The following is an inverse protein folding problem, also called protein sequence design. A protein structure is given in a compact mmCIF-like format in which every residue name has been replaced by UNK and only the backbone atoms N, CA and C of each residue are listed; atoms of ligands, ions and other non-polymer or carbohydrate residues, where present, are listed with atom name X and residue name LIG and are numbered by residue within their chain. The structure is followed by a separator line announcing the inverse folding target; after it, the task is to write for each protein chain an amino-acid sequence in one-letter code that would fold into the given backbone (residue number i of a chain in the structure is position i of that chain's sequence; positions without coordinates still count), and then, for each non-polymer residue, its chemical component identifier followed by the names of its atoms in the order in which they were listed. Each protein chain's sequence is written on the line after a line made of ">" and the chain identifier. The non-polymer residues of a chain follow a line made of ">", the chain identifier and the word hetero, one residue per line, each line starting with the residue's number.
data_IF_542376470988
#
_entry.id   IF_542376470988
#
_cell.length_a   1.000
_cell.length_b   1.000
_cell.length_c   1.000
_cell.angle_alpha   90.00
_cell.angle_beta   90.00
_cell.angle_gamma   90.00
#
_symmetry.space_group_name_H-M   'P 1'
#
loop_
_entity.id
_entity.type
_entity.pdbx_description
1 polymer ?
#
# COMPACT_ATOMS: atom_id res chain seq x y z
N UNK A 1 15.55 -5.88 10.15
CA UNK A 1 14.66 -6.08 10.03
C UNK A 1 14.60 -7.15 8.64
N UNK A 2 13.48 -7.88 9.14
CA UNK A 2 13.12 -8.47 7.69
C UNK A 2 12.31 -8.44 6.92
N UNK A 3 12.29 -8.49 5.69
CA UNK A 3 11.00 -8.09 4.79
C UNK A 3 10.03 -7.78 4.89
N UNK A 4 9.76 -9.36 5.45
CA UNK A 4 8.06 -10.01 5.93
C UNK A 4 7.96 -9.38 6.87
N UNK A 5 8.92 -8.92 7.89
CA UNK A 5 8.68 -7.91 9.32
C UNK A 5 8.20 -6.61 8.87
N UNK A 6 8.69 -5.94 8.07
CA UNK A 6 8.14 -4.43 7.49
C UNK A 6 7.06 -4.61 6.89
N UNK A 7 6.45 -5.51 5.81
CA UNK A 7 5.44 -5.75 4.94
C UNK A 7 4.74 -5.71 5.83
N UNK A 8 4.66 -7.14 7.05
CA UNK A 8 3.73 -7.18 7.75
C UNK A 8 3.11 -5.91 8.74
N UNK A 9 4.42 -5.00 8.94
CA UNK A 9 4.28 -3.70 10.28
C UNK A 9 3.23 -2.52 9.17
N UNK A 10 3.45 -2.71 7.87
CA UNK A 10 2.65 -1.47 7.01
C UNK A 10 1.49 -2.50 6.45
N UNK A 11 1.41 -2.98 6.36
CA UNK A 11 -0.77 -3.88 6.22
C UNK A 11 -1.23 -3.83 7.90
N UNK A 12 -0.54 -3.88 8.92
CA UNK A 12 -0.94 -3.66 10.03
C UNK A 12 -1.51 -2.02 10.46
N UNK A 13 -0.51 -0.79 9.92
CA UNK A 13 -0.23 0.26 9.88
C UNK A 13 -2.04 0.73 9.19
N UNK A 14 -1.63 0.55 7.81
CA UNK A 14 -2.51 0.91 6.99
C UNK A 14 -3.81 0.39 7.45
N UNK A 15 -3.94 -1.24 7.60
CA UNK A 15 -5.61 -1.62 8.18
C UNK A 15 -5.95 -1.16 9.57
N UNK A 16 -5.38 -0.25 10.22
CA UNK A 16 -5.62 -0.05 11.84
C UNK A 16 -5.99 1.62 10.86
N UNK A 17 -4.67 2.41 10.19
CA UNK A 17 -5.79 3.75 9.79
C UNK A 17 -6.63 3.98 9.26
N UNK A 18 -7.03 2.74 8.29
CA UNK A 18 -8.58 2.43 7.72
C UNK A 18 -9.65 2.91 8.62
N UNK A 19 -9.69 1.87 9.80
CA UNK A 19 -11.04 1.74 10.70
C UNK A 19 -10.97 3.20 11.26
N UNK A 20 -9.81 3.77 11.53
CA UNK A 20 -9.94 5.42 12.21
C UNK A 20 -10.59 6.20 10.96
N UNK A 21 -9.91 6.41 9.87
CA UNK A 21 -10.44 7.56 9.16
C UNK A 21 -12.04 6.76 8.22
N UNK A 22 -12.37 5.19 8.40
CA UNK A 22 -13.45 4.98 7.92
C UNK A 22 -14.61 5.49 8.77
N UNK A 23 -13.88 4.91 9.91
CA UNK A 23 -15.27 5.42 11.24
C UNK A 23 -15.53 7.18 11.61
N UNK A 24 -14.85 7.93 10.93
CA UNK A 24 -14.59 9.56 11.39
C UNK A 24 -15.33 9.85 10.07
N UNK A 25 -15.09 9.19 8.92
CA UNK A 25 -16.05 9.29 7.44
C UNK A 25 -17.49 9.27 7.47
N UNK A 26 -17.68 8.08 8.52
CA UNK A 26 -19.24 8.14 8.43
C UNK A 26 -19.49 8.84 9.70
N UNK A 27 -19.40 9.34 10.38
CA UNK A 27 -19.53 10.33 11.11
C UNK A 27 -19.97 12.04 10.77
N UNK A 28 -19.12 12.11 10.18
CA UNK A 28 -18.75 13.70 9.35
C UNK A 28 -19.54 13.38 7.88
N UNK A 29 -19.73 12.17 7.57
CA UNK A 29 -20.32 12.47 6.15
C UNK A 29 -19.46 12.84 5.16
N UNK A 30 -18.31 12.94 5.69
CA UNK A 30 -17.52 13.37 4.18
C UNK A 30 -16.66 12.07 3.23
N UNK A 31 -16.94 12.53 2.00
CA UNK A 31 -16.79 11.23 0.73
C UNK A 31 -15.25 11.07 0.37
N UNK A 32 -14.78 12.35 0.69
CA UNK A 32 -13.24 12.58 0.73
C UNK A 32 -12.66 11.56 1.66
N UNK A 33 -12.66 11.90 3.18
CA UNK A 33 -12.11 10.67 4.06
C UNK A 33 -12.90 9.69 3.54
N UNK A 34 -13.58 9.26 3.14
CA UNK A 34 -14.32 7.70 2.85
C UNK A 34 -13.23 7.32 1.73
N UNK A 35 -12.98 7.82 0.66
CA UNK A 35 -12.24 7.99 -0.58
C UNK A 35 -10.62 7.47 -0.10
N UNK A 36 -10.13 8.26 0.90
CA UNK A 36 -8.78 7.91 1.85
C UNK A 36 -8.88 6.96 2.26
N UNK A 37 -9.62 6.11 2.77
CA UNK A 37 -10.04 5.17 3.86
C UNK A 37 -9.57 4.18 2.88
N UNK A 38 -10.64 4.21 1.50
CA UNK A 38 -10.05 3.23 0.95
C UNK A 38 -8.92 3.13 0.33
N UNK A 39 -7.97 3.75 0.38
CA UNK A 39 -6.76 3.53 -0.23
C UNK A 39 -6.02 2.93 0.48
N UNK A 40 -6.06 3.37 2.08
CA UNK A 40 -5.60 2.57 2.93
C UNK A 40 -5.79 1.15 3.27
N UNK A 41 -7.01 0.82 2.33
CA UNK A 41 -7.98 -0.90 2.66
C UNK A 41 -6.74 -1.49 1.11
N UNK A 42 -6.74 -0.48 0.59
CA UNK A 42 -6.05 -1.20 -0.67
C UNK A 42 -4.42 -1.32 -0.68
N UNK A 43 -3.61 -0.50 0.34
CA UNK A 43 -2.29 -0.51 0.52
C UNK A 43 -2.12 -1.95 1.67
N UNK A 44 -3.43 -2.05 2.36
CA UNK A 44 -2.91 -2.98 3.20
C UNK A 44 -3.10 -4.20 2.19
N UNK A 45 -4.26 -4.49 1.78
CA UNK A 45 -4.29 -5.55 0.76
C UNK A 45 -3.48 -6.26 -0.08
N UNK A 46 -2.71 -5.07 -0.62
CA UNK A 46 -1.54 -4.93 -1.52
C UNK A 46 -0.43 -5.72 -0.74
N UNK A 47 -0.12 -5.38 0.77
CA UNK A 47 1.31 -5.98 1.63
C UNK A 47 0.74 -7.11 1.66
N UNK A 48 -0.34 -7.20 2.16
CA UNK A 48 -0.48 -8.75 2.66
C UNK A 48 -0.86 -9.22 1.31
N UNK A 49 -1.41 -9.48 0.34
CA UNK A 49 -1.17 -10.13 -0.55
C UNK A 49 0.68 -10.23 -0.95
N UNK A 50 1.44 -9.22 -0.94
CA UNK A 50 2.82 -9.71 -0.91
C UNK A 50 3.45 -10.43 -0.11
N UNK A 51 2.26 -10.75 1.31
CA UNK A 51 3.00 -11.73 2.15
C UNK A 51 2.90 -13.19 1.89
N UNK A 52 1.30 -13.26 1.71
CA UNK A 52 0.82 -14.67 1.34
C UNK A 52 1.68 -14.91 -0.25
N UNK A 53 2.02 -14.34 -1.19
CA UNK A 53 2.61 -14.70 -2.19
C UNK A 53 4.25 -15.24 -2.31
N UNK A 54 5.02 -15.04 -1.52
CA UNK A 54 6.14 -15.81 -0.40
C UNK A 54 6.22 -17.11 -0.44
N UNK A 55 5.59 -18.04 -1.19
CA UNK A 55 5.97 -19.44 -1.78
C UNK A 55 5.04 -19.89 -2.49
N UNK A 56 4.58 -18.56 -3.23
CA UNK A 56 3.30 -19.15 -4.39
C UNK A 56 3.85 -19.61 -5.71
N UNK A 57 3.35 -20.07 -6.77
CA UNK A 57 3.83 -19.83 -7.80
C UNK A 57 3.21 -18.74 -8.54
N UNK A 58 3.88 -18.52 -9.86
CA UNK A 58 3.79 -16.83 -10.93
C UNK A 58 2.51 -17.00 -10.84
N UNK A 59 1.85 -18.31 -11.15
CA UNK A 59 0.62 -18.34 -12.39
C UNK A 59 -0.64 -18.24 -10.51
N UNK A 60 -0.66 -18.66 -9.72
CA UNK A 60 -1.35 -18.20 -8.37
C UNK A 60 -1.15 -17.06 -8.01
N UNK A 61 -0.11 -15.95 -7.76
CA UNK A 61 -0.20 -15.02 -7.39
C UNK A 61 -0.45 -13.92 -8.86
N UNK A 62 -0.48 -14.45 -10.15
CA UNK A 62 -2.01 -13.36 -10.66
C UNK A 62 -2.60 -13.51 -10.87
N UNK A 63 -3.62 -14.84 -10.50
CA UNK A 63 -4.98 -14.86 -10.64
C UNK A 63 -5.26 -14.01 -9.21
N UNK A 64 -4.43 -14.16 -8.20
CA UNK A 64 -4.46 -13.30 -6.54
C UNK A 64 -4.69 -11.33 -7.25
N UNK A 65 -3.57 -11.15 -7.95
CA UNK A 65 -3.90 -9.91 -8.39
C UNK A 65 -4.87 -9.70 -8.86
N UNK A 66 -5.65 -10.09 -9.88
CA UNK A 66 -6.73 -10.30 -10.70
C UNK A 66 -7.70 -10.13 -9.77
N UNK A 67 -7.89 -11.29 -8.76
CA UNK A 67 -8.90 -11.09 -7.70
C UNK A 67 -9.13 -9.77 -6.85
N UNK A 68 -8.20 -9.08 -6.24
CA UNK A 68 -7.51 -8.28 -5.44
C UNK A 68 -7.85 -7.09 -6.24
N UNK A 69 -7.52 -6.91 -7.60
CA UNK A 69 -8.23 -5.90 -8.56
C UNK A 69 -9.65 -5.41 -8.89
N UNK A 70 -10.31 -6.88 -8.76
CA UNK A 70 -11.78 -6.92 -8.87
C UNK A 70 -12.40 -6.21 -8.17
N UNK A 71 -11.91 -6.81 -6.65
CA UNK A 71 -12.60 -6.49 -5.42
C UNK A 71 -12.42 -4.87 -4.85
N UNK A 72 -10.89 -4.53 -5.17
CA UNK A 72 -10.95 -2.88 -4.63
C UNK A 72 -11.34 -2.18 -5.92
N UNK A 73 -11.71 -2.84 -7.19
CA UNK A 73 -12.59 -1.85 -8.09
C UNK A 73 -14.10 -1.35 -7.34
N UNK A 74 -14.65 -2.30 -6.78
CA UNK A 74 -15.99 -2.12 -6.54
C UNK A 74 -16.25 -1.02 -5.36
N UNK A 75 -15.55 -1.03 -4.42
CA UNK A 75 -15.37 0.26 -3.61
C UNK A 75 -14.80 1.86 -4.22
N UNK A 76 -14.08 1.34 -5.02
CA UNK A 76 -13.66 2.99 -6.22
C UNK A 76 -15.31 3.33 -6.91
N UNK A 77 -15.38 2.30 -7.39
CA UNK A 77 -17.05 2.32 -8.48
C UNK A 77 -17.69 3.37 -6.87
N UNK A 78 -17.94 2.61 -5.80
CA UNK A 78 -18.92 3.21 -4.70
C UNK A 78 -18.41 4.97 -4.42
N UNK A 79 -17.09 5.20 -4.17
CA UNK A 79 -16.91 6.31 -3.87
C UNK A 79 -16.70 7.27 -4.72
N UNK A 80 -16.98 6.88 -6.57
CA UNK A 80 -17.35 8.06 -7.67
C UNK A 80 -18.80 8.05 -7.07
N UNK A 81 -19.42 7.36 -7.00
CA UNK A 81 -21.03 7.14 -6.58
C UNK A 81 -21.57 8.67 -5.71
N UNK A 82 -20.80 8.08 -4.98
CA UNK A 82 -20.62 8.97 -3.61
C UNK A 82 -20.54 10.30 -3.73
N UNK A 83 -19.25 10.59 -4.51
CA UNK A 83 -18.85 11.61 -5.13
C UNK A 83 -19.73 12.54 -6.20
N UNK A 84 -20.43 11.99 -7.05
CA UNK A 84 -21.73 11.98 -7.57
C UNK A 84 -22.26 13.05 -7.16
N UNK A 85 -22.86 12.21 -6.21
CA UNK A 85 -23.90 12.40 -5.09
C UNK A 85 -24.15 13.61 -4.38
N UNK A 86 -23.17 14.04 -3.84
CA UNK A 86 -22.63 15.03 -3.01
C UNK A 86 -22.18 16.28 -3.98
N UNK A 87 -21.99 16.05 -5.58
CA UNK A 87 -21.93 17.34 -6.60
C UNK A 87 -23.28 17.74 -6.63
N UNK A 88 -24.48 17.11 -6.85
CA UNK A 88 -25.92 17.39 -6.97
C UNK A 88 -26.68 17.98 -5.28
N UNK A 89 -25.66 16.89 -4.25
CA UNK A 89 -26.02 18.20 -2.72
C UNK A 89 -25.37 18.10 -2.42
N UNK A 90 -24.57 19.60 -2.48
CA UNK A 90 -23.78 19.65 -1.65
C UNK A 90 -23.91 20.03 0.03
N UNK A 91 -23.23 19.05 0.50
CA UNK A 91 -23.15 18.88 1.82
C UNK A 91 -21.56 19.74 2.71
N UNK A 92 -21.32 20.48 2.96
CA UNK A 92 -20.26 20.78 4.06
C UNK A 92 -19.56 19.92 5.10
N UNK A 93 -18.63 19.20 4.91
CA UNK A 93 -18.09 18.38 6.35
C UNK A 93 -17.43 19.17 7.01
N UNK A 94 -17.60 18.71 8.49
CA UNK A 94 -16.75 19.81 9.34
C UNK A 94 -15.34 19.74 9.21
N UNK A 95 -14.35 20.80 8.75
CA UNK A 95 -13.43 21.36 8.19
C UNK A 95 -12.61 20.58 8.50
N UNK A 96 -12.49 21.26 9.68
CA UNK A 96 -11.46 20.91 11.28
C UNK A 96 -11.31 19.58 11.13
N UNK A 97 -11.85 18.74 11.86
CA UNK A 97 -11.94 17.16 11.55
C UNK A 97 -11.66 16.30 10.40
N UNK A 98 -12.06 17.13 9.12
CA UNK A 98 -11.32 16.71 7.78
C UNK A 98 -9.99 16.52 7.86
N UNK A 99 -9.49 18.25 7.92
CA UNK A 99 -7.88 18.62 8.03
C UNK A 99 -7.12 17.58 9.00
N UNK A 100 -7.36 17.66 10.25
CA UNK A 100 -7.00 16.45 11.12
C UNK A 100 -6.68 15.13 10.44
N UNK A 101 -7.72 14.57 10.02
CA UNK A 101 -7.56 13.24 9.95
C UNK A 101 -6.53 13.22 8.52
N UNK A 102 -6.80 13.74 7.58
CA UNK A 102 -6.23 13.89 6.48
C UNK A 102 -4.49 14.24 6.83
N UNK A 103 -4.04 14.66 7.59
CA UNK A 103 -2.95 15.18 8.44
C UNK A 103 -2.47 13.93 8.65
N UNK A 104 -3.03 13.15 9.40
CA UNK A 104 -2.79 11.99 10.03
C UNK A 104 -2.18 11.05 8.87
N UNK A 105 -3.56 10.75 8.20
CA UNK A 105 -2.95 9.77 6.94
C UNK A 105 -1.53 10.32 6.25
N UNK A 106 -1.67 11.49 5.78
CA UNK A 106 -0.19 11.93 5.29
C UNK A 106 0.81 11.48 6.20
N UNK A 107 1.26 11.20 7.61
CA UNK A 107 2.49 10.60 8.05
C UNK A 107 1.94 9.41 7.92
N UNK A 108 1.00 8.26 8.32
CA UNK A 108 1.13 7.38 8.16
C UNK A 108 1.42 6.55 6.50
N UNK A 109 0.81 7.34 5.63
CA UNK A 109 1.60 7.19 3.98
C UNK A 109 3.08 7.76 4.09
N UNK A 110 3.47 8.92 4.71
CA UNK A 110 4.89 9.05 4.33
C UNK A 110 5.67 7.81 5.29
N UNK A 111 5.50 7.43 5.96
CA UNK A 111 6.29 6.71 7.41
C UNK A 111 6.50 5.15 6.50
N UNK A 112 5.07 4.97 5.98
CA UNK A 112 5.09 3.24 5.14
C UNK A 112 5.78 3.32 4.06
N UNK A 113 5.59 4.65 3.07
CA UNK A 113 6.70 4.49 1.94
C UNK A 113 8.21 5.02 2.12
N UNK A 114 8.46 5.54 3.44
CA UNK A 114 10.04 5.46 4.30
C UNK A 114 10.24 3.96 4.35
N UNK A 115 9.90 3.15 5.08
CA UNK A 115 9.92 2.38 4.87
C UNK A 115 10.25 1.34 4.17
N UNK A 116 9.62 0.93 3.45
CA UNK A 116 9.60 0.32 1.95
C UNK A 116 10.34 1.01 1.44
N UNK A 117 10.81 2.03 0.83
CA UNK A 117 11.65 2.82 -0.07
C UNK A 117 13.50 2.62 1.04
N UNK A 118 12.99 2.47 1.90
CA UNK A 118 14.54 1.70 2.75
C UNK A 118 15.32 0.58 2.86
N UNK A 119 14.11 -0.44 2.43
CA UNK A 119 14.09 -1.92 1.91
C UNK A 119 14.45 -2.20 0.65
N UNK A 120 13.76 -1.62 -0.21
CA UNK A 120 13.69 -1.50 -1.82
C UNK A 120 15.95 -0.76 -1.89
N UNK A 121 16.43 -0.20 -1.09
CA UNK A 121 17.17 0.58 -1.70
C UNK A 121 18.41 -0.65 -1.41
N UNK A 122 18.40 -1.52 0.08
CA UNK A 122 19.58 -2.33 0.94
C UNK A 122 19.47 -3.74 -0.15
N UNK A 123 18.12 -3.84 -0.65
CA UNK A 123 17.77 -4.92 -2.06
C UNK A 123 18.61 -4.75 -3.18
N UNK A 124 18.78 -3.46 -3.94
CA UNK A 124 19.39 -3.38 -4.84
C UNK A 124 21.15 -3.20 -4.29
N UNK A 125 21.53 -2.78 -3.08
CA UNK A 125 22.85 -3.20 -2.84
C UNK A 125 23.52 -4.56 -2.85
N UNK A 126 22.20 -5.28 -2.00
CA UNK A 126 22.68 -6.90 -2.58
C UNK A 126 22.93 -7.23 -3.88
N UNK A 127 22.10 -6.95 -4.53
CA UNK A 127 22.52 -7.24 -6.04
C UNK A 127 23.63 -6.97 -6.88
N UNK A 128 24.12 -5.97 -6.68
CA UNK A 128 25.41 -5.12 -7.39
C UNK A 128 26.35 -5.99 -6.66
N UNK A 129 26.37 -6.59 -5.10
CA UNK A 129 27.87 -7.01 -4.73
C UNK A 129 27.80 -8.67 -5.57
N UNK A 130 26.67 -9.48 -5.67
CA UNK A 130 26.72 -11.16 -6.78
C UNK A 130 27.08 -10.49 -7.64
N UNK A 131 26.50 -9.61 -8.75
CA UNK A 131 26.75 -9.74 -9.74
C UNK A 131 28.36 -8.84 -10.27
N UNK A 132 29.19 -8.08 -9.07
CA UNK A 132 30.65 -8.24 -9.16
C UNK A 132 31.36 -9.16 -8.93
N UNK A 133 30.94 -10.24 -7.89
CA UNK A 133 31.76 -11.23 -7.45
C UNK A 133 31.15 -12.63 -8.95
N UNK A 134 30.50 -12.68 -9.26
CA UNK A 134 30.36 -13.52 -10.89
C UNK A 134 31.43 -13.27 -11.91
N UNK A 135 31.74 -11.80 -12.25
CA UNK A 135 31.97 -11.33 -13.04
C UNK A 135 33.93 -11.56 -12.41
N UNK A 136 34.67 -11.35 -11.89
CA UNK A 136 35.43 -11.90 -11.16
C UNK A 136 35.98 -13.43 -10.92
N UNK A 137 35.19 -14.05 -11.18
CA UNK A 137 35.09 -15.59 -10.59
C UNK A 137 35.42 -15.75 -12.44
N UNK A 138 34.84 -15.02 -13.34
CA UNK A 138 34.99 -15.66 -14.72
C UNK A 138 36.45 -14.88 -14.98
N UNK A 139 36.95 -13.79 -14.97
CA UNK A 139 38.14 -13.87 -15.39
C UNK A 139 39.33 -14.47 -14.85
N UNK A 140 39.29 -15.40 -13.76
CA UNK A 140 40.06 -16.60 -13.01
C UNK A 140 39.84 -17.67 -13.78
N UNK A 141 39.23 -17.76 -14.82
CA UNK A 141 38.92 -19.56 -15.83
C UNK A 141 39.93 -19.48 -16.41
N UNK A 142 39.88 -17.47 -17.26
CA UNK A 142 40.19 -17.83 -18.82
C UNK A 142 41.86 -18.12 -18.66
N UNK A 143 42.58 -17.73 -17.81
CA UNK A 143 44.25 -18.05 -17.47
C UNK A 143 44.76 -19.28 -17.20
N UNK A 144 43.95 -20.14 -17.64
CA UNK A 144 44.95 -21.47 -16.94
C UNK A 144 44.54 -22.62 -17.61
#
# INVERSE_FOLDING_TARGET
>A
MTLRKTVSIVAILNLAYFFVEFSVANKILSVSLFADSIDFLEDAAVNILILLAFGWSIKARANLGYLFSTLLLIPGIAVLWSAWQKFLNPSTPESFTLGLTGFGALIINLTCAIMLAKFRKESDCGCCNWRQQDRGRRNTCEHS
#
